data_IF_059038053895
#
_entry.id   IF_059038053895
#
_cell.length_a   1.000
_cell.length_b   1.000
_cell.length_c   1.000
_cell.angle_alpha   90.00
_cell.angle_beta   90.00
_cell.angle_gamma   90.00
#
_symmetry.space_group_name_H-M   'P 1'
#
loop_
_entity.id
_entity.type
_entity.pdbx_description
1 polymer ?
#
# COMPACT_ATOMS: atom_id res chain seq x y z
N UNK A 1 -14.82 26.69 -6.30
CA UNK A 1 -15.51 25.55 -5.39
C UNK A 1 -15.27 24.18 -5.90
N UNK A 2 -16.28 24.17 -6.99
CA UNK A 2 -16.31 22.88 -7.86
C UNK A 2 -15.24 22.43 -8.86
N UNK A 3 -14.56 23.75 -9.35
CA UNK A 3 -13.34 23.88 -10.29
C UNK A 3 -12.26 23.77 -10.32
N UNK A 4 -11.98 23.94 -8.72
CA UNK A 4 -10.37 23.90 -7.82
C UNK A 4 -10.33 22.81 -7.79
N UNK A 5 -11.79 21.93 -7.22
CA UNK A 5 -11.11 20.48 -6.59
C UNK A 5 -11.33 19.70 -7.79
N UNK A 6 -11.64 19.74 -9.07
CA UNK A 6 -11.36 19.29 -10.26
C UNK A 6 -10.00 19.29 -10.88
N UNK A 7 -9.80 20.73 -10.76
CA UNK A 7 -8.19 20.73 -11.07
C UNK A 7 -7.25 20.29 -10.03
N UNK A 8 -7.40 20.37 -8.75
CA UNK A 8 -6.54 19.65 -8.16
C UNK A 8 -6.40 18.15 -8.08
N UNK A 9 -7.38 17.29 -8.48
CA UNK A 9 -7.45 16.27 -8.80
C UNK A 9 -7.06 15.48 -9.87
N UNK A 10 -6.85 16.67 -10.91
CA UNK A 10 -6.09 16.26 -12.34
C UNK A 10 -4.28 16.36 -11.68
N UNK A 11 -4.04 16.97 -11.06
CA UNK A 11 -2.67 17.10 -10.44
C UNK A 11 -2.35 16.11 -9.76
N UNK A 12 -3.08 15.44 -8.72
CA UNK A 12 -3.05 14.26 -7.78
C UNK A 12 -3.04 13.11 -9.19
N UNK A 13 -3.92 12.76 -10.28
CA UNK A 13 -3.97 11.91 -11.01
C UNK A 13 -2.44 12.07 -11.78
N UNK A 14 -2.35 12.98 -12.18
CA UNK A 14 -0.59 13.15 -12.89
C UNK A 14 0.39 12.58 -11.88
N UNK A 15 0.19 13.11 -10.68
CA UNK A 15 1.09 12.79 -9.59
C UNK A 15 1.22 10.93 -9.37
N UNK A 16 -0.25 10.39 -9.43
CA UNK A 16 -0.34 9.05 -9.57
C UNK A 16 0.12 8.10 -10.75
N UNK A 17 0.44 8.78 -11.68
CA UNK A 17 0.38 8.05 -12.83
C UNK A 17 2.14 8.08 -13.08
N UNK A 18 2.59 9.46 -12.66
CA UNK A 18 3.59 9.26 -13.40
C UNK A 18 4.80 9.86 -12.26
N UNK A 19 4.47 9.02 -11.11
CA UNK A 19 5.40 9.21 -9.64
C UNK A 19 6.89 8.94 -10.36
N UNK A 20 7.18 8.52 -10.61
CA UNK A 20 8.62 8.39 -11.00
C UNK A 20 9.19 9.25 -12.11
N UNK A 21 8.80 10.05 -12.52
CA UNK A 21 9.22 11.20 -13.16
C UNK A 21 9.83 12.34 -12.57
N UNK A 22 10.58 13.26 -13.24
CA UNK A 22 11.19 14.63 -11.97
C UNK A 22 10.12 15.74 -12.29
N UNK A 23 8.86 14.99 -11.13
CA UNK A 23 8.19 15.94 -10.92
C UNK A 23 8.31 17.23 -10.43
N UNK A 24 8.36 18.54 -10.65
CA UNK A 24 8.10 19.93 -9.86
C UNK A 24 6.50 20.35 -9.69
N UNK A 25 7.04 21.04 -8.34
CA UNK A 25 5.59 21.78 -7.99
C UNK A 25 5.26 22.91 -9.63
N UNK A 26 5.89 23.02 -9.49
CA UNK A 26 5.12 24.54 -11.12
C UNK A 26 4.82 23.49 -12.30
N UNK A 27 5.10 22.26 -12.15
CA UNK A 27 4.82 21.68 -13.89
C UNK A 27 3.17 21.25 -13.13
N UNK A 28 2.96 20.51 -11.57
CA UNK A 28 2.19 20.15 -11.26
C UNK A 28 0.91 21.42 -11.05
N UNK A 29 1.57 22.80 -10.91
CA UNK A 29 0.12 24.30 -10.62
C UNK A 29 0.22 24.01 -12.49
N UNK A 30 1.12 24.09 -13.15
CA UNK A 30 0.63 24.51 -14.70
C UNK A 30 -0.72 23.21 -15.27
N UNK A 31 -0.28 22.29 -14.44
CA UNK A 31 -1.44 21.02 -14.81
C UNK A 31 -2.95 21.57 -14.31
N UNK A 32 -2.61 21.99 -13.22
CA UNK A 32 -4.06 22.17 -12.22
C UNK A 32 -4.29 24.04 -12.77
N UNK A 33 -3.41 24.59 -13.98
CA UNK A 33 -3.99 26.25 -14.54
C UNK A 33 -3.90 26.70 -13.21
N UNK A 34 -2.85 26.39 -12.24
CA UNK A 34 -3.02 27.66 -11.05
C UNK A 34 -1.68 28.32 -10.76
N UNK A 35 -1.51 29.07 -10.27
CA UNK A 35 -0.01 29.50 -9.51
C UNK A 35 0.63 28.58 -8.41
N UNK A 36 2.24 28.16 -8.66
CA UNK A 36 2.51 27.11 -7.20
C UNK A 36 2.11 27.78 -5.97
N UNK A 37 2.05 28.98 -5.94
CA UNK A 37 1.72 29.32 -3.91
C UNK A 37 0.36 28.70 -4.02
N UNK A 38 -0.68 28.95 -5.28
CA UNK A 38 -1.98 29.11 -4.65
C UNK A 38 -2.28 27.25 -5.29
N UNK A 39 -1.57 26.88 -5.67
CA UNK A 39 -2.05 25.34 -5.94
C UNK A 39 -1.17 24.86 -4.67
N UNK A 40 0.11 24.63 -3.97
CA UNK A 40 0.47 24.00 -2.15
C UNK A 40 -0.27 24.96 -1.40
N UNK A 41 -1.40 25.48 -1.60
CA UNK A 41 -2.48 26.20 -0.52
C UNK A 41 -3.21 24.98 -0.96
N UNK A 42 -4.26 25.31 -2.07
CA UNK A 42 -4.99 24.54 -2.16
C UNK A 42 -5.29 23.06 -2.00
N UNK A 43 -3.90 22.54 -2.64
CA UNK A 43 -3.61 21.20 -2.12
C UNK A 43 -3.61 20.29 -1.22
N UNK A 44 -2.67 21.44 0.05
CA UNK A 44 -3.23 21.20 1.07
C UNK A 44 -4.63 21.35 2.14
N UNK A 45 -4.80 22.00 1.85
CA UNK A 45 -6.58 22.37 2.00
C UNK A 45 -7.84 21.51 1.39
N UNK A 46 -7.36 20.67 0.13
CA UNK A 46 -7.98 19.72 -0.29
C UNK A 46 -7.63 18.38 0.48
N UNK A 47 -6.82 17.99 0.29
CA UNK A 47 -5.38 16.70 0.40
C UNK A 47 -5.35 16.59 1.83
N UNK A 48 -4.69 17.40 2.81
CA UNK A 48 -4.31 17.41 3.67
C UNK A 48 -2.73 17.51 4.13
N UNK A 49 -2.15 17.43 3.10
CA UNK A 49 -0.46 17.63 2.54
C UNK A 49 -0.42 18.19 1.42
N UNK A 50 0.90 18.43 2.05
CA UNK A 50 1.79 19.02 0.56
C UNK A 50 1.86 18.36 -0.58
N UNK A 51 1.78 19.23 -1.99
CA UNK A 51 2.20 18.58 -3.42
C UNK A 51 3.66 17.47 -2.97
N UNK A 52 4.42 17.90 -2.52
CA UNK A 52 5.18 17.17 -2.27
C UNK A 52 5.71 16.09 -1.34
N UNK A 53 5.03 16.31 -0.11
CA UNK A 53 4.53 15.25 0.63
C UNK A 53 4.25 13.95 0.48
N UNK A 54 2.90 14.37 -0.65
CA UNK A 54 2.11 13.40 -1.15
C UNK A 54 2.76 12.97 -2.31
N UNK A 55 3.76 13.47 -2.97
CA UNK A 55 4.27 12.56 -4.42
C UNK A 55 5.74 11.37 -3.68
N UNK A 56 6.24 11.96 -2.18
CA UNK A 56 7.44 10.94 -1.46
C UNK A 56 6.35 9.91 -1.45
N UNK A 57 5.02 10.29 -0.65
CA UNK A 57 3.89 9.00 0.02
C UNK A 57 3.72 8.22 -1.48
N UNK A 58 3.81 7.97 -2.60
CA UNK A 58 2.98 7.91 -3.46
C UNK A 58 4.59 6.86 -4.05
N UNK A 59 5.95 7.51 -3.74
CA UNK A 59 6.88 6.42 -4.36
C UNK A 59 7.40 5.84 -3.09
N UNK A 60 7.36 5.98 -2.29
CA UNK A 60 7.33 5.06 -0.76
C UNK A 60 6.43 3.90 -1.15
N UNK A 61 5.28 3.88 -0.96
CA UNK A 61 4.40 3.32 -1.39
C UNK A 61 4.91 2.01 -2.39
N UNK A 62 5.11 2.85 -3.88
CA UNK A 62 5.76 2.02 -4.59
C UNK A 62 7.35 1.03 -4.61
N UNK A 63 7.61 1.78 -4.02
CA UNK A 63 9.07 1.09 -3.57
C UNK A 63 9.07 0.37 -2.45
N UNK A 64 8.36 0.19 -1.51
CA UNK A 64 7.34 -0.95 -1.02
C UNK A 64 7.47 -2.47 -1.37
N UNK A 65 6.44 -1.87 -2.83
CA UNK A 65 6.48 -3.49 -3.70
C UNK A 65 7.54 -3.58 -4.25
N UNK A 66 8.15 -2.88 -4.83
CA UNK A 66 9.67 -2.91 -5.78
C UNK A 66 10.49 -3.96 -4.51
N UNK A 67 10.72 -4.03 -3.15
CA UNK A 67 11.43 -4.57 -2.39
C UNK A 67 11.02 -5.24 -1.56
N UNK A 68 9.79 -6.07 -1.55
CA UNK A 68 8.96 -7.20 -1.55
C UNK A 68 9.18 -7.61 -2.56
N UNK A 69 9.09 -7.56 -3.92
CA UNK A 69 9.86 -8.30 -4.76
C UNK A 69 10.72 -9.04 -4.94
N UNK A 70 11.83 -8.06 -4.72
CA UNK A 70 13.39 -8.69 -4.24
C UNK A 70 14.12 -8.70 -5.35
N UNK A 71 13.81 -8.58 -6.69
CA UNK A 71 14.29 -8.02 -7.54
C UNK A 71 15.23 -7.32 -7.92
N UNK A 72 15.41 -6.09 -7.26
CA UNK A 72 16.28 -4.79 -7.16
C UNK A 72 16.87 -4.69 -6.08
N UNK A 73 17.89 -4.22 -6.24
CA UNK A 73 18.57 -3.55 -4.63
C UNK A 73 18.07 -2.27 -4.28
N UNK A 74 18.22 -1.81 -2.96
CA UNK A 74 17.70 -0.80 -2.36
C UNK A 74 17.82 0.78 -3.28
N UNK A 75 19.32 0.47 -4.04
CA UNK A 75 19.56 1.50 -4.68
C UNK A 75 18.83 1.87 -5.85
N UNK A 76 19.04 0.65 -6.26
CA UNK A 76 18.09 0.90 -8.10
C UNK A 76 16.74 1.23 -7.82
N UNK A 77 15.67 0.53 -6.48
CA UNK A 77 14.24 0.96 -5.84
C UNK A 77 14.53 2.75 -5.44
N UNK A 78 15.48 3.37 -5.34
CA UNK A 78 15.21 4.42 -5.12
C UNK A 78 15.75 5.23 -6.60
N UNK A 79 16.07 4.64 -7.28
CA UNK A 79 16.55 5.63 -8.59
C UNK A 79 15.13 5.49 -9.44
N UNK A 80 14.55 3.87 -9.19
CA UNK A 80 13.72 3.48 -10.18
C UNK A 80 12.08 4.20 -9.55
N UNK A 81 11.79 4.51 -8.34
CA UNK A 81 10.96 5.62 -7.89
C UNK A 81 10.84 6.77 -8.14
N UNK A 82 12.00 7.40 -8.74
CA UNK A 82 12.00 8.96 -9.16
C UNK A 82 12.97 9.71 -8.34
N UNK A 83 13.50 8.99 -6.94
CA UNK A 83 14.40 9.34 -6.03
C UNK A 83 15.45 10.13 -6.76
N UNK A 84 16.40 11.59 -6.39
CA UNK A 84 17.51 11.72 -6.58
C UNK A 84 18.70 11.30 -5.34
N UNK A 85 18.32 10.78 -4.75
CA UNK A 85 19.15 10.64 -3.66
C UNK A 85 19.15 9.21 -2.53
N UNK A 86 19.82 8.56 -2.41
CA UNK A 86 19.55 7.91 -1.41
C UNK A 86 19.34 7.73 0.05
N UNK A 87 19.83 8.67 0.54
CA UNK A 87 20.05 9.90 1.66
C UNK A 87 18.38 9.93 2.20
N UNK A 88 18.00 10.86 1.32
CA UNK A 88 16.28 11.28 1.73
C UNK A 88 16.04 10.05 1.31
N UNK A 89 15.94 9.60 0.76
CA UNK A 89 14.58 8.32 0.19
C UNK A 89 14.66 7.78 1.79
N UNK A 90 16.00 7.32 2.05
CA UNK A 90 16.28 6.61 3.02
C UNK A 90 15.65 6.67 4.56
N UNK A 91 15.98 8.26 4.70
CA UNK A 91 14.95 8.70 5.81
C UNK A 91 13.68 8.65 5.65
N UNK A 92 13.10 9.25 4.61
CA UNK A 92 11.80 8.76 4.81
C UNK A 92 10.87 8.17 4.20
N UNK A 93 11.53 6.97 4.06
CA UNK A 93 10.90 5.63 3.63
C UNK A 93 10.98 4.86 5.43
N UNK A 94 12.02 5.26 6.12
CA UNK A 94 11.88 4.99 7.15
C UNK A 94 11.20 5.57 8.30
N UNK A 95 11.24 6.90 8.07
CA UNK A 95 9.86 8.04 8.95
C UNK A 95 8.29 7.46 8.29
N UNK A 96 7.90 6.79 7.16
CA UNK A 96 6.69 6.56 6.72
C UNK A 96 6.61 4.99 6.98
N UNK A 97 7.42 4.24 6.92
CA UNK A 97 7.10 2.84 7.13
C UNK A 97 7.65 2.46 8.75
N UNK A 98 8.36 2.96 9.08
CA UNK A 98 8.96 2.29 10.69
C UNK A 98 10.15 1.75 10.48
N UNK A 99 10.53 1.34 9.84
CA UNK A 99 11.86 0.08 9.31
C UNK A 99 12.63 0.94 8.39
N UNK A 100 13.82 0.56 8.13
CA UNK A 100 14.93 0.73 6.90
C UNK A 100 14.61 0.01 5.55
N UNK A 101 15.15 1.03 4.67
CA UNK A 101 14.41 0.21 3.75
C UNK A 101 15.34 -1.11 3.45
N UNK A 102 16.16 -1.07 3.65
CA UNK A 102 17.26 -2.44 3.73
C UNK A 102 16.80 -3.69 4.89
N UNK A 103 16.46 -3.03 5.70
CA UNK A 103 15.78 -3.84 6.96
C UNK A 103 14.00 -4.38 6.00
N UNK A 104 13.33 -3.87 5.51
CA UNK A 104 12.29 -3.99 4.99
C UNK A 104 12.47 -5.37 4.05
N UNK A 105 13.67 -5.29 3.10
CA UNK A 105 13.76 -5.85 1.69
C UNK A 105 14.20 -7.27 2.92
N UNK A 106 14.84 -7.48 3.57
CA UNK A 106 15.30 -8.46 4.31
C UNK A 106 14.11 -9.06 4.92
N UNK A 107 12.71 -9.05 5.34
CA UNK A 107 12.31 -9.22 5.73
C UNK A 107 11.35 -10.01 5.33
N UNK A 108 11.21 -10.90 5.70
CA UNK A 108 9.98 -12.05 5.10
C UNK A 108 8.45 -11.47 4.70
N UNK A 109 8.21 -11.22 3.62
CA UNK A 109 6.60 -10.77 3.02
C UNK A 109 5.86 -11.70 3.26
N UNK A 110 5.74 -13.01 3.23
CA UNK A 110 4.74 -14.21 3.21
C UNK A 110 3.36 -13.35 4.33
N UNK A 111 3.16 -12.85 5.08
CA UNK A 111 1.73 -12.86 5.55
C UNK A 111 1.27 -11.21 5.29
N UNK A 112 1.77 -10.67 3.57
CA UNK A 112 0.73 -9.96 2.55
C UNK A 112 -0.68 -11.22 1.78
N UNK A 113 -0.29 -12.34 2.11
CA UNK A 113 -1.60 -13.41 1.48
C UNK A 113 -2.41 -12.89 1.45
N UNK A 114 -2.51 -12.68 0.38
CA UNK A 114 -4.37 -12.74 -0.48
C UNK A 114 -5.34 -12.78 0.51
N UNK A 115 -6.25 -11.37 0.00
CA UNK A 115 -7.42 -11.32 0.67
C UNK A 115 -8.12 -12.44 0.25
N UNK A 116 -9.23 -13.33 0.90
CA UNK A 116 -9.95 -14.53 0.04
C UNK A 116 -10.44 -13.66 -1.23
N UNK A 117 -10.71 -14.45 -2.07
CA UNK A 117 -11.42 -13.79 -3.11
C UNK A 117 -13.18 -13.93 -2.81
N UNK A 118 -13.29 -14.18 -1.62
CA UNK A 118 -14.75 -13.57 -1.33
C UNK A 118 -14.56 -12.44 -0.31
N UNK A 119 -13.59 -12.33 0.73
CA UNK A 119 -13.40 -11.03 0.77
C UNK A 119 -13.55 -9.60 -0.15
N UNK A 120 -12.47 -9.92 -1.11
CA UNK A 120 -11.99 -8.62 -2.03
C UNK A 120 -13.30 -8.65 -3.04
N UNK A 121 -14.28 -9.64 -3.54
CA UNK A 121 -15.77 -9.63 -3.92
C UNK A 121 -17.00 -8.70 -2.71
N UNK A 122 -16.78 -9.11 -1.68
CA UNK A 122 -17.80 -8.47 -0.57
C UNK A 122 -17.14 -6.92 -0.71
N UNK A 123 -15.93 -6.47 -0.47
CA UNK A 123 -15.61 -5.11 -0.41
C UNK A 123 -15.42 -4.01 -1.49
N UNK A 124 -15.01 -4.72 -2.74
CA UNK A 124 -14.85 -4.36 -4.47
C UNK A 124 -16.52 -4.42 -5.10
N UNK A 125 -17.64 -4.80 -4.55
CA UNK A 125 -18.74 -4.89 -5.32
C UNK A 125 -18.87 -3.51 -5.60
N UNK A 126 -19.24 -3.39 -7.23
CA UNK A 126 -19.53 -2.38 -7.47
C UNK A 126 -21.43 -2.11 -7.16
N UNK A 127 -21.70 -0.91 -6.03
CA UNK A 127 -23.26 -0.47 -5.91
C UNK A 127 -23.26 0.03 -6.97
N UNK A 128 -24.29 -0.64 -8.11
CA UNK A 128 -25.31 0.17 -8.84
C UNK A 128 -26.06 1.01 -8.15
N UNK A 129 -25.62 2.21 -8.62
CA UNK A 129 -26.09 3.57 -8.25
C UNK A 129 -27.24 3.76 -9.06
N UNK A 130 -28.45 3.74 -9.03
CA UNK A 130 -29.95 4.17 -9.80
C UNK A 130 -31.19 3.14 -9.97
N UNK A 131 -32.32 3.94 -8.52
CA UNK A 131 -33.41 4.04 -8.87
C UNK A 131 -34.27 3.17 -7.95
N UNK A 132 -35.68 3.34 -7.61
CA UNK A 132 -36.16 2.51 -6.39
C UNK A 132 -37.19 1.44 -7.19
N UNK A 133 -37.54 0.31 -6.41
CA UNK A 133 -39.04 -0.70 -6.43
C UNK A 133 -38.44 -1.94 -5.69
N UNK A 134 -38.89 -1.97 -4.10
CA UNK A 134 -39.73 -2.37 -3.69
C UNK A 134 -39.73 -3.80 -3.57
N UNK A 135 -39.65 -3.81 -1.97
CA UNK A 135 -40.12 -5.08 -1.39
C UNK A 135 -40.28 -6.61 -2.15
N UNK A 136 -39.42 -7.49 -1.62
CA UNK A 136 -39.69 -9.07 -1.46
C UNK A 136 -38.58 -10.00 -0.73
N UNK A 137 -38.66 -9.57 0.51
CA UNK A 137 -38.35 -11.21 0.97
C UNK A 137 -39.78 -12.36 0.59
N UNK A 138 -39.13 -13.83 1.15
CA UNK A 138 -38.37 -14.05 2.20
C UNK A 138 -37.40 -15.49 1.99
N UNK A 139 -36.72 -15.67 2.57
CA UNK A 139 -36.35 -17.24 3.08
C UNK A 139 -36.15 -17.96 2.73
N UNK A 140 -35.33 -19.34 2.61
CA UNK A 140 -35.68 -20.74 1.69
C UNK A 140 -33.83 -21.12 2.88
N UNK A 141 -34.10 -21.27 4.22
CA UNK A 141 -33.00 -22.65 4.74
C UNK A 141 -33.77 -24.08 3.77
N UNK A 142 -32.23 -24.92 3.62
CA UNK A 142 -31.80 -25.90 4.44
C UNK A 142 -30.40 -26.54 3.83
N UNK A 143 -29.78 -26.91 4.93
CA UNK A 143 -29.06 -27.88 4.78
C UNK A 143 -29.91 -29.02 5.27
N UNK A 144 -29.41 -30.26 5.16
CA UNK A 144 -27.89 -30.82 5.86
C UNK A 144 -27.18 -31.82 4.81
N UNK A 145 -26.11 -32.30 5.73
CA UNK A 145 -25.11 -33.37 5.96
C UNK A 145 -24.92 -34.52 5.22
N UNK A 146 -23.89 -35.47 4.99
CA UNK A 146 -23.35 -35.42 5.87
C UNK A 146 -21.24 -35.88 5.71
N UNK A 147 -20.64 -35.40 7.10
CA UNK A 147 -19.64 -36.80 7.40
C UNK A 147 -18.93 -37.40 6.65
N UNK A 148 -17.42 -37.58 6.68
CA UNK A 148 -16.59 -38.92 6.63
C UNK A 148 -15.30 -38.29 7.67
N UNK A 149 -15.24 -38.43 8.92
CA UNK A 149 -13.98 -39.05 9.71
C UNK A 149 -12.58 -38.69 9.82
N UNK A 150 -12.03 -38.21 10.66
CA UNK A 150 -10.77 -37.74 11.20
C UNK A 150 -10.45 -38.95 11.55
N UNK A 151 -8.66 -38.90 11.52
CA UNK A 151 -8.01 -38.88 13.23
C UNK A 151 -6.84 -37.93 12.79
N UNK A 152 -6.50 -36.85 14.31
CA UNK A 152 -5.93 -36.55 14.65
C UNK A 152 -5.41 -37.64 15.73
N UNK A 153 -4.07 -37.61 16.94
CA UNK A 153 -2.54 -37.08 16.49
C UNK A 153 -1.83 -38.42 16.76
N UNK A 154 -0.35 -38.10 16.76
CA UNK A 154 0.34 -39.16 17.30
C UNK A 154 2.22 -38.15 17.61
N UNK A 155 1.86 -37.98 18.95
CA UNK A 155 3.64 -37.63 19.51
C UNK A 155 3.55 -38.62 20.34
N UNK A 156 4.84 -39.00 20.82
CA UNK A 156 5.79 -38.44 21.65
C UNK A 156 7.59 -39.33 20.76
N UNK A 157 8.47 -38.66 21.26
CA UNK A 157 9.61 -39.00 21.52
C UNK A 157 10.46 -37.93 21.81
N UNK A 158 10.97 -38.10 23.22
CA UNK A 158 11.89 -36.93 24.23
C UNK A 158 13.46 -38.09 23.77
N UNK A 159 14.42 -37.29 23.75
CA UNK A 159 15.70 -37.48 24.62
C UNK A 159 16.33 -36.03 24.15
N UNK A 160 17.11 -35.16 25.45
CA UNK A 160 17.29 -35.31 26.37
C UNK A 160 19.02 -35.32 26.65
N UNK A 161 19.22 -33.85 26.87
CA UNK A 161 20.46 -33.40 28.00
C UNK A 161 22.17 -33.72 26.66
N UNK A 162 22.88 -33.22 26.98
CA UNK A 162 23.77 -31.87 27.67
C UNK A 162 24.92 -31.70 28.03
N UNK A 163 26.09 -30.37 27.56
CA UNK A 163 26.91 -30.46 28.74
C UNK A 163 27.78 -29.62 27.09
N UNK A 164 28.17 -28.44 27.45
CA UNK A 164 28.85 -28.26 28.83
C UNK A 164 30.81 -27.80 28.01
N UNK A 165 30.87 -26.69 27.50
CA UNK A 165 32.44 -26.00 28.70
C UNK A 165 31.95 -24.44 28.50
N UNK A 166 32.20 -23.57 29.31
CA UNK A 166 32.59 -22.42 29.56
C UNK A 166 34.18 -21.93 29.28
N UNK A 167 34.57 -21.13 29.09
CA UNK A 167 35.67 -20.05 29.65
C UNK A 167 36.84 -20.73 29.36
N UNK A 168 37.69 -19.85 29.66
CA UNK A 168 38.17 -18.42 30.34
C UNK A 168 37.80 -17.19 29.92
#
# INVERSE_FOLDING_TARGET
MLSDLVQLRRARDLMDRDYAEPLDVPALARAAHMSPGHFSRSFRAAFGETPYSYLMTRRIERAKALLRRGDLSVTEVCFAVGCTSLGSFSSRFTELVGESPSAYRARRHEAGETIPACVAKIFTRPVRTGGPAENGGPSGSAEPAAETESPAPAQPVRNGEAKHTARP
#
